data_IF_844451221716
#
_entry.id   IF_844451221716
#
_cell.length_a   1.000
_cell.length_b   1.000
_cell.length_c   1.000
_cell.angle_alpha   90.00
_cell.angle_beta   90.00
_cell.angle_gamma   90.00
#
_symmetry.space_group_name_H-M   'P 1'
#
loop_
_entity.id
_entity.type
_entity.pdbx_description
1 polymer ?
#
# COMPACT_ATOMS: atom_id res chain seq x y z
N UNK A 1 12.36 28.52 14.52
CA UNK A 1 11.89 27.80 15.48
C UNK A 1 11.87 26.21 14.62
N UNK A 2 12.17 25.15 15.77
CA UNK A 2 12.76 23.86 14.95
C UNK A 2 11.70 23.63 15.38
N UNK A 3 10.49 23.08 13.82
CA UNK A 3 9.41 22.30 13.90
C UNK A 3 9.57 20.87 14.12
N UNK A 4 9.39 20.55 15.61
CA UNK A 4 9.70 19.26 16.12
C UNK A 4 9.26 18.18 14.52
N UNK A 5 9.97 17.15 14.22
CA UNK A 5 9.68 16.35 12.98
C UNK A 5 8.33 15.29 13.85
N UNK A 6 7.11 15.32 12.37
CA UNK A 6 6.32 14.62 12.77
C UNK A 6 5.82 13.51 12.80
N UNK A 7 7.35 12.55 11.95
CA UNK A 7 7.80 11.32 11.75
C UNK A 7 9.10 11.18 12.67
N UNK A 8 9.53 11.97 13.70
CA UNK A 8 10.77 11.89 14.24
C UNK A 8 10.93 10.34 14.46
N UNK A 9 10.63 9.70 15.17
CA UNK A 9 10.23 7.86 15.42
C UNK A 9 11.42 7.32 14.27
N UNK A 10 10.87 7.50 12.59
CA UNK A 10 11.69 7.50 11.42
C UNK A 10 13.16 7.10 11.32
N UNK A 11 13.88 6.03 11.42
CA UNK A 11 15.31 6.04 11.22
C UNK A 11 15.84 6.53 10.31
N UNK A 12 15.20 6.22 8.98
CA UNK A 12 15.54 6.59 7.58
C UNK A 12 15.48 8.13 6.90
N UNK A 13 16.01 8.80 7.65
CA UNK A 13 16.50 10.24 7.34
C UNK A 13 15.69 10.77 5.91
N UNK A 14 15.74 10.14 5.05
CA UNK A 14 14.98 10.53 3.85
C UNK A 14 13.80 10.01 3.71
N UNK A 15 13.64 8.95 4.34
CA UNK A 15 11.97 8.49 4.33
C UNK A 15 11.10 9.55 5.46
N UNK A 16 11.40 10.01 6.37
CA UNK A 16 11.32 10.87 7.76
C UNK A 16 10.95 12.51 7.33
N UNK A 17 11.99 12.89 6.03
CA UNK A 17 11.86 14.36 5.69
C UNK A 17 10.42 13.99 4.65
N UNK A 18 10.77 12.81 3.69
CA UNK A 18 9.52 12.90 2.59
C UNK A 18 7.71 12.89 3.26
N UNK A 19 7.91 11.65 4.53
CA UNK A 19 6.42 12.14 5.36
C UNK A 19 6.48 13.34 6.21
N UNK A 20 7.57 14.16 6.61
CA UNK A 20 7.01 15.73 7.23
C UNK A 20 6.71 16.65 5.88
N UNK A 21 7.29 16.23 4.60
CA UNK A 21 7.13 17.27 3.71
C UNK A 21 5.63 16.84 3.42
N UNK A 22 5.49 15.44 3.00
CA UNK A 22 3.78 15.22 2.58
C UNK A 22 2.92 15.45 3.43
N UNK A 23 2.95 15.41 4.88
CA UNK A 23 2.39 15.92 6.42
C UNK A 23 2.07 17.73 6.35
N UNK A 24 2.72 18.46 5.89
CA UNK A 24 3.06 19.79 5.57
C UNK A 24 1.83 20.21 4.49
N UNK A 25 2.09 18.98 3.37
CA UNK A 25 1.20 19.24 1.99
C UNK A 25 -0.11 19.14 2.83
N UNK A 26 -0.48 18.13 3.19
CA UNK A 26 -1.67 17.93 3.54
C UNK A 26 -2.08 18.64 4.64
N UNK A 27 -1.69 19.66 5.29
CA UNK A 27 -2.01 20.43 6.43
C UNK A 27 -3.16 21.19 5.35
N UNK A 28 -2.17 21.96 4.62
CA UNK A 28 -2.26 22.90 3.44
C UNK A 28 -3.42 22.23 2.41
N UNK A 29 -3.62 21.24 2.11
CA UNK A 29 -5.17 21.00 0.99
C UNK A 29 -6.32 21.04 2.03
N UNK A 30 -5.57 20.54 3.35
CA UNK A 30 -7.04 20.72 4.16
C UNK A 30 -7.49 21.58 4.66
N UNK A 31 -6.64 22.78 4.55
CA UNK A 31 -7.25 24.21 4.75
C UNK A 31 -8.03 24.82 3.51
N UNK A 32 -7.44 24.49 2.41
CA UNK A 32 -8.12 25.01 1.05
C UNK A 32 -9.17 23.86 0.70
N UNK A 33 -9.11 23.00 1.57
CA UNK A 33 -11.18 22.09 1.25
C UNK A 33 -11.65 22.83 2.39
N UNK A 34 -11.95 23.70 3.33
CA UNK A 34 -12.58 24.10 4.20
C UNK A 34 -12.84 25.67 4.16
N UNK A 35 -11.91 26.15 2.83
CA UNK A 35 -11.84 27.62 2.58
C UNK A 35 -13.07 27.58 1.57
N UNK A 36 -13.96 28.99 1.95
CA UNK A 36 -15.26 29.37 1.69
C UNK A 36 -15.20 30.25 0.46
N UNK A 37 -13.61 30.27 -0.29
CA UNK A 37 -13.31 30.46 -1.77
C UNK A 37 -13.80 29.38 -2.91
N UNK A 38 -13.63 28.59 -2.30
CA UNK A 38 -14.06 27.40 -3.65
C UNK A 38 -15.06 26.48 -3.71
N UNK A 39 -15.31 26.19 -4.95
CA UNK A 39 -16.67 25.38 -5.22
C UNK A 39 -16.49 24.36 -4.34
N UNK A 40 -17.96 23.57 -4.39
CA UNK A 40 -17.26 22.00 -3.58
C UNK A 40 -17.18 20.88 -4.53
N UNK A 41 -16.92 21.26 -5.90
CA UNK A 41 -16.24 20.46 -6.49
C UNK A 41 -14.47 20.38 -6.36
N UNK A 42 -14.13 21.84 -5.98
CA UNK A 42 -12.88 21.84 -6.03
C UNK A 42 -12.84 21.31 -4.83
N UNK A 43 -13.33 21.45 -3.40
CA UNK A 43 -12.89 21.35 -2.29
C UNK A 43 -13.20 19.43 -2.22
N UNK A 44 -13.87 19.13 -3.25
CA UNK A 44 -14.13 17.75 -2.92
C UNK A 44 -12.64 17.26 -3.86
N UNK A 45 -11.86 17.99 -4.69
CA UNK A 45 -10.51 17.49 -5.37
C UNK A 45 -9.63 17.61 -4.64
N UNK A 46 -9.76 18.60 -3.20
CA UNK A 46 -8.57 18.72 -2.14
C UNK A 46 -9.05 17.53 -1.32
N UNK A 47 -10.17 17.02 -0.36
CA UNK A 47 -10.32 15.96 -0.05
C UNK A 47 -9.86 14.37 -0.88
N UNK A 48 -10.15 14.38 -2.22
CA UNK A 48 -9.30 14.00 -2.82
C UNK A 48 -7.50 13.72 -2.74
N UNK A 49 -7.17 14.44 -2.95
CA UNK A 49 -6.06 14.86 -3.13
C UNK A 49 -5.20 14.56 -1.66
N UNK A 50 -5.97 15.03 -0.68
CA UNK A 50 -6.01 14.39 0.99
C UNK A 50 -5.62 13.41 1.22
N UNK A 51 -6.69 12.13 0.47
CA UNK A 51 -6.73 10.74 0.72
C UNK A 51 -5.80 10.02 0.13
N UNK A 52 -5.41 10.44 -1.20
CA UNK A 52 -4.09 10.09 -1.74
C UNK A 52 -2.31 9.98 -0.61
N UNK A 53 -2.45 11.65 -0.41
CA UNK A 53 -1.37 11.44 0.50
C UNK A 53 -1.53 10.81 2.15
N UNK A 54 -2.37 10.81 2.12
CA UNK A 54 -2.72 10.12 3.60
C UNK A 54 -2.37 8.37 3.05
N UNK A 55 -3.02 8.12 2.28
CA UNK A 55 -2.88 6.63 2.05
C UNK A 55 -1.20 6.53 1.80
N UNK A 56 -0.45 7.32 0.71
CA UNK A 56 1.17 7.14 0.65
C UNK A 56 2.05 7.08 2.16
N UNK A 57 1.37 8.22 3.11
CA UNK A 57 1.91 8.18 4.06
C UNK A 57 2.03 6.64 4.94
N UNK A 58 0.69 6.28 5.13
CA UNK A 58 0.31 4.61 5.45
C UNK A 58 0.86 3.24 5.37
N UNK A 59 1.15 3.40 3.63
CA UNK A 59 2.03 2.88 2.75
C UNK A 59 3.23 2.79 3.35
N UNK A 60 3.57 4.19 3.41
CA UNK A 60 5.24 4.34 3.83
C UNK A 60 5.41 3.69 4.81
N UNK A 61 4.93 3.97 6.17
CA UNK A 61 4.53 3.92 7.27
C UNK A 61 5.04 1.98 7.49
N UNK A 62 4.06 1.18 6.99
CA UNK A 62 3.59 0.12 6.97
C UNK A 62 4.83 -0.76 6.12
N UNK A 63 5.54 -0.07 5.15
CA UNK A 63 6.32 -0.76 4.37
C UNK A 63 7.97 -0.43 5.19
N UNK A 64 7.95 0.78 5.95
CA UNK A 64 8.76 0.70 6.75
C UNK A 64 8.98 -0.06 8.06
N UNK A 65 7.90 -0.75 8.47
CA UNK A 65 7.54 -1.23 9.92
C UNK A 65 7.90 -2.71 9.37
N UNK A 66 7.42 -3.23 7.96
CA UNK A 66 8.16 -4.53 7.25
C UNK A 66 9.11 -4.40 6.82
N UNK A 67 10.05 -3.66 6.75
CA UNK A 67 11.33 -3.33 6.52
C UNK A 67 12.39 -3.80 7.73
N UNK A 68 11.74 -3.39 9.23
CA UNK A 68 12.49 -3.46 10.87
C UNK A 68 12.27 -5.14 10.99
N UNK A 69 11.41 -5.91 10.06
CA UNK A 69 10.62 -7.21 10.82
C UNK A 69 11.28 -8.58 10.09
N UNK A 70 11.56 -8.00 8.29
CA UNK A 70 11.71 -9.09 7.06
C UNK A 70 12.55 -8.40 6.28
N UNK A 71 13.21 -9.09 5.50
CA UNK A 71 13.72 -9.07 4.38
C UNK A 71 13.57 -9.17 3.41
N UNK A 72 14.06 -8.98 2.06
CA UNK A 72 13.36 -8.99 0.74
C UNK A 72 13.27 -10.68 0.42
N UNK A 73 14.80 -11.30 1.14
CA UNK A 73 15.21 -12.99 0.82
C UNK A 73 13.98 -13.36 1.42
N UNK A 74 13.88 -13.07 2.52
CA UNK A 74 12.29 -13.76 3.37
C UNK A 74 11.47 -13.71 2.99
N UNK A 75 11.01 -12.95 2.28
CA UNK A 75 9.68 -12.35 1.60
C UNK A 75 10.06 -13.10 -0.16
N UNK A 76 10.63 -13.77 -0.56
CA UNK A 76 11.19 -14.43 -1.61
C UNK A 76 9.96 -15.62 -2.02
N UNK A 77 9.19 -15.48 -3.14
CA UNK A 77 8.58 -16.96 -3.03
C UNK A 77 9.73 -18.28 -3.60
N UNK A 78 9.11 -19.62 -3.41
CA UNK A 78 9.85 -20.34 -3.94
C UNK A 78 8.84 -21.37 -4.56
N UNK A 79 9.00 -21.54 -5.89
CA UNK A 79 7.98 -21.99 -6.44
C UNK A 79 9.13 -23.70 -7.13
N UNK A 80 9.13 -24.95 -6.77
CA UNK A 80 9.40 -25.49 -7.43
C UNK A 80 7.98 -26.25 -8.80
N UNK A 81 8.81 -26.19 -10.14
CA UNK A 81 8.27 -25.87 -11.11
C UNK A 81 9.05 -27.42 -11.85
N UNK A 82 7.80 -28.41 -12.33
CA UNK A 82 7.98 -29.88 -12.98
C UNK A 82 8.54 -29.56 -14.54
N UNK A 83 9.49 -28.78 -14.93
CA UNK A 83 9.75 -28.84 -16.43
C UNK A 83 9.95 -29.93 -17.49
N UNK A 84 8.90 -30.33 -18.20
CA UNK A 84 9.11 -31.12 -19.51
C UNK A 84 10.06 -30.88 -20.37
N UNK A 85 11.38 -31.45 -20.30
CA UNK A 85 12.37 -31.41 -21.40
C UNK A 85 11.89 -32.25 -22.50
N UNK A 86 11.21 -33.44 -22.47
CA UNK A 86 11.46 -33.79 -23.84
C UNK A 86 10.19 -35.05 -23.30
N UNK A 87 9.64 -35.30 -24.18
CA UNK A 87 8.24 -36.24 -24.75
C UNK A 87 8.86 -37.49 -25.06
N UNK A 88 9.43 -38.25 -24.24
CA UNK A 88 9.61 -39.90 -23.71
C UNK A 88 8.29 -40.60 -25.01
N UNK A 89 7.68 -40.39 -24.80
CA UNK A 89 6.23 -41.45 -25.46
C UNK A 89 4.81 -41.01 -25.06
N UNK A 90 4.36 -41.06 -26.60
CA UNK A 90 2.69 -40.80 -26.46
C UNK A 90 2.29 -41.82 -26.24
N UNK A 91 1.12 -42.27 -25.39
CA UNK A 91 0.22 -43.00 -24.97
C UNK A 91 -0.90 -42.99 -25.84
N UNK A 92 -1.37 -41.99 -25.80
CA UNK A 92 -2.85 -41.48 -26.65
C UNK A 92 -2.82 -39.83 -26.43
N UNK A 93 -3.98 -39.49 -27.15
CA UNK A 93 -4.14 -37.52 -27.35
C UNK A 93 -4.22 -36.99 -25.75
N UNK A 94 -3.98 -37.81 -24.74
CA UNK A 94 -4.38 -36.88 -23.54
C UNK A 94 -3.36 -37.64 -22.56
N UNK A 95 -2.52 -38.27 -23.08
CA UNK A 95 -1.93 -39.05 -22.38
C UNK A 95 -0.09 -39.29 -22.83
N UNK A 96 0.76 -38.86 -21.96
CA UNK A 96 2.27 -39.11 -22.50
C UNK A 96 2.97 -39.17 -21.45
N UNK A 97 4.36 -39.86 -21.46
CA UNK A 97 5.27 -40.03 -20.67
C UNK A 97 6.57 -39.16 -21.00
N UNK A 98 6.68 -38.60 -19.84
CA UNK A 98 7.93 -36.93 -20.28
C UNK A 98 9.16 -36.96 -19.23
N UNK A 99 10.09 -37.06 -19.94
CA UNK A 99 11.26 -36.88 -19.09
C UNK A 99 11.13 -35.13 -19.03
N UNK A 100 11.53 -34.90 -17.44
CA UNK A 100 11.68 -33.34 -16.98
C UNK A 100 12.37 -33.31 -15.73
N UNK A 101 12.30 -32.20 -15.09
CA UNK A 101 13.46 -32.20 -13.81
C UNK A 101 12.73 -30.97 -13.25
N UNK A 102 12.93 -31.03 -12.53
CA UNK A 102 12.41 -29.86 -10.95
C UNK A 102 13.37 -28.78 -11.07
N UNK A 103 12.47 -27.45 -11.11
CA UNK A 103 13.58 -26.41 -11.79
C UNK A 103 12.53 -25.74 -10.28
N UNK A 104 13.80 -25.35 -9.41
CA UNK A 104 12.81 -24.17 -7.65
C UNK A 104 13.11 -22.67 -8.67
N UNK A 105 12.49 -22.35 -9.42
CA UNK A 105 12.18 -19.98 -9.67
C UNK A 105 11.88 -20.20 -8.12
N UNK A 106 12.75 -19.22 -8.02
CA UNK A 106 13.03 -17.85 -6.99
C UNK A 106 12.21 -16.51 -7.45
N UNK A 107 10.97 -16.02 -6.84
CA UNK A 107 10.17 -15.16 -7.34
C UNK A 107 10.96 -13.66 -6.04
N UNK A 108 11.94 -12.89 -6.90
CA UNK A 108 12.31 -11.94 -6.16
C UNK A 108 11.22 -11.19 -5.62
N UNK A 109 11.48 -10.75 -4.35
CA UNK A 109 10.31 -9.90 -3.80
C UNK A 109 11.28 -8.16 -3.61
N UNK A 110 10.89 -7.48 -4.36
CA UNK A 110 11.61 -5.92 -3.62
C UNK A 110 10.67 -5.00 -3.40
N UNK A 111 10.85 -4.30 -2.24
CA UNK A 111 9.97 -3.12 -1.53
C UNK A 111 10.02 -2.39 -2.48
N UNK A 112 10.62 -1.89 -2.95
CA UNK A 112 10.58 -0.85 -4.01
C UNK A 112 9.16 -0.94 -5.39
N UNK A 113 9.04 -2.28 -5.51
CA UNK A 113 7.97 -1.90 -6.42
C UNK A 113 6.48 -2.71 -5.69
N UNK A 114 6.84 -2.86 -4.03
CA UNK A 114 5.77 -3.03 -3.37
C UNK A 114 4.64 -2.04 -3.99
N UNK A 115 2.89 -2.18 -3.97
CA UNK A 115 1.94 -1.34 -3.51
C UNK A 115 1.71 -1.80 -1.89
N UNK A 116 0.36 -0.75 -2.10
CA UNK A 116 0.07 -0.58 -0.71
C UNK A 116 -0.98 -2.25 -0.48
N UNK A 117 -1.25 -2.22 -1.30
CA UNK A 117 -1.97 -4.25 -1.27
C UNK A 117 -1.13 -4.90 -0.79
N UNK A 118 -0.15 -5.18 -1.54
CA UNK A 118 1.04 -6.08 -1.36
C UNK A 118 1.45 -6.14 -0.07
N UNK A 119 1.98 -4.59 0.72
CA UNK A 119 2.46 -4.02 1.72
C UNK A 119 1.10 -4.65 2.71
N UNK A 120 -0.15 -4.29 2.96
CA UNK A 120 -1.36 -4.57 3.60
C UNK A 120 -1.23 -6.58 4.08
N UNK A 121 -1.28 -6.93 2.46
CA UNK A 121 -1.29 -8.37 3.01
C UNK A 121 0.18 -9.13 3.18
N UNK A 122 0.98 -8.54 3.22
CA UNK A 122 2.92 -8.99 3.95
C UNK A 122 3.09 -8.65 5.28
N UNK A 123 2.27 -7.02 5.67
CA UNK A 123 1.89 -7.07 7.45
C UNK A 123 1.17 -7.58 7.95
N UNK A 124 -0.15 -8.46 7.32
CA UNK A 124 -0.85 -9.09 8.13
C UNK A 124 -0.27 -10.57 7.91
N UNK A 125 0.52 -11.24 7.18
CA UNK A 125 1.11 -12.27 6.52
C UNK A 125 2.25 -12.57 8.01
N UNK A 126 2.66 -11.53 7.82
CA UNK A 126 4.11 -11.56 9.01
C UNK A 126 3.33 -10.92 10.35
N UNK A 127 2.36 -11.20 10.81
CA UNK A 127 1.22 -10.73 11.92
C UNK A 127 1.93 -9.24 12.88
N UNK A 128 1.90 -8.46 11.61
CA UNK A 128 2.59 -6.87 11.57
C UNK A 128 0.93 -6.17 12.82
N UNK A 129 0.29 -6.07 11.94
CA UNK A 129 -1.43 -5.92 11.74
C UNK A 129 -2.06 -7.23 12.22
N UNK A 130 -3.51 -6.53 13.09
CA UNK A 130 -4.85 -7.44 13.16
C UNK A 130 -5.40 -7.42 12.18
N UNK A 131 -6.33 -8.64 11.88
CA UNK A 131 -7.23 -8.71 10.59
C UNK A 131 -8.39 -7.08 10.64
N UNK A 132 -9.07 -6.16 11.90
CA UNK A 132 -9.16 -5.16 11.70
C UNK A 132 -8.37 -3.80 11.11
N UNK A 133 -7.25 -3.82 11.19
CA UNK A 133 -6.13 -3.55 10.88
C UNK A 133 -6.01 -3.18 9.37
N UNK A 134 -5.89 -4.70 8.74
CA UNK A 134 -5.87 -4.98 7.58
C UNK A 134 -7.37 -4.52 6.94
N UNK A 135 -8.12 -4.34 7.17
CA UNK A 135 -9.91 -4.22 6.73
C UNK A 135 -9.73 -2.73 6.60
N UNK A 136 -9.09 -1.99 7.76
CA UNK A 136 -9.27 -0.91 7.79
C UNK A 136 -8.59 -0.44 6.75
N UNK A 137 -7.17 -0.82 6.01
CA UNK A 137 -6.26 -0.28 5.43
C UNK A 137 -6.47 -0.47 3.94
N UNK A 138 -6.98 -1.84 3.96
CA UNK A 138 -8.00 -1.95 2.73
C UNK A 138 -9.03 -0.66 2.22
N UNK A 139 -10.00 -0.43 2.86
CA UNK A 139 -10.72 0.34 2.43
C UNK A 139 -9.94 2.17 2.18
N UNK A 140 -9.15 2.23 3.21
CA UNK A 140 -7.77 3.50 2.59
C UNK A 140 -8.02 3.05 0.96
N UNK A 141 -6.97 1.97 0.96
CA UNK A 141 -6.47 1.45 -0.44
C UNK A 141 -7.86 1.64 -1.23
N UNK A 142 -9.28 1.45 -1.45
CA UNK A 142 -9.86 1.49 -2.08
C UNK A 142 -10.83 3.13 -2.52
N UNK A 143 -10.59 3.49 -1.15
CA UNK A 143 -10.68 5.09 -1.73
C UNK A 143 -10.03 6.01 -2.03
N UNK A 144 -8.78 5.72 -1.94
CA UNK A 144 -7.62 6.20 -3.09
C UNK A 144 -7.96 5.10 -4.28
N UNK A 145 -7.99 3.86 -4.81
CA UNK A 145 -8.08 3.68 -5.70
C UNK A 145 -9.67 4.36 -6.68
N UNK A 146 -10.64 4.82 -5.87
CA UNK A 146 -11.84 5.37 -6.82
C UNK A 146 -10.98 6.93 -7.44
N UNK A 147 -10.02 6.92 -7.29
CA UNK A 147 -9.29 8.26 -8.13
C UNK A 147 -8.59 7.45 -10.01
N UNK A 148 -8.83 6.85 -10.10
CA UNK A 148 -8.88 5.95 -11.32
C UNK A 148 -10.00 5.85 -12.29
N UNK A 149 -10.02 7.12 -12.79
CA UNK A 149 -11.48 8.06 -13.66
C UNK A 149 -11.78 6.91 -14.44
N UNK A 150 -10.76 6.04 -15.07
CA UNK A 150 -11.00 4.96 -16.14
C UNK A 150 -11.90 4.17 -15.70
N UNK A 151 -12.01 3.72 -14.51
CA UNK A 151 -12.23 2.24 -14.05
C UNK A 151 -14.08 2.64 -12.80
N UNK A 152 -13.90 4.00 -12.93
CA UNK A 152 -15.07 4.50 -12.41
C UNK A 152 -16.69 4.49 -12.84
N UNK A 153 -17.38 3.49 -12.84
CA UNK A 153 -18.32 3.16 -13.30
C UNK A 153 -19.89 4.36 -13.73
N UNK A 154 -19.70 5.61 -12.09
CA UNK A 154 -20.49 6.35 -12.74
C UNK A 154 -19.58 7.47 -12.32
N UNK A 155 -20.26 9.03 -13.01
CA UNK A 155 -19.33 10.43 -12.18
C UNK A 155 -19.44 10.64 -10.62
N UNK A 156 -18.12 10.55 -9.90
CA UNK A 156 -17.64 10.83 -8.89
C UNK A 156 -18.71 11.48 -8.05
N UNK A 157 -19.12 10.46 -6.89
CA UNK A 157 -19.99 11.60 -5.78
C UNK A 157 -18.70 12.04 -4.92
N UNK A 158 -19.24 13.55 -4.56
CA UNK A 158 -18.19 14.21 -3.60
C UNK A 158 -17.57 13.06 -2.51
N UNK A 159 -16.09 13.58 -2.44
CA UNK A 159 -15.72 12.66 -1.40
C UNK A 159 -15.73 14.06 -0.30
N UNK A 160 -16.25 13.22 0.93
CA UNK A 160 -17.20 13.98 2.47
C UNK A 160 -16.28 13.87 3.76
N UNK A 161 -16.39 14.67 4.21
CA UNK A 161 -15.71 14.88 5.65
C UNK A 161 -15.53 13.47 5.98
N UNK A 162 -16.67 12.71 6.04
CA UNK A 162 -16.18 11.67 6.79
C UNK A 162 -15.23 10.53 6.17
N UNK A 163 -14.87 10.57 5.15
CA UNK A 163 -13.79 9.70 4.26
C UNK A 163 -13.07 9.75 4.96
N UNK A 164 -12.52 11.78 4.85
CA UNK A 164 -11.03 11.95 5.03
C UNK A 164 -11.06 11.85 7.04
N UNK A 165 -12.02 11.73 7.93
CA UNK A 165 -12.02 11.57 9.07
C UNK A 165 -11.50 9.88 9.59
N UNK A 166 -12.27 9.09 8.27
CA UNK A 166 -11.63 7.68 8.65
C UNK A 166 -10.43 7.21 8.03
N UNK A 167 -9.70 7.62 7.22
CA UNK A 167 -8.37 8.33 6.45
C UNK A 167 -7.63 8.28 7.59
N UNK A 168 -7.72 9.27 8.11
CA UNK A 168 -6.97 10.47 9.25
C UNK A 168 -6.86 9.17 10.52
N UNK A 169 -7.95 8.67 11.03
CA UNK A 169 -7.95 7.50 11.56
C UNK A 169 -7.30 6.50 11.87
N UNK A 170 -7.19 5.88 10.55
CA UNK A 170 -6.30 4.71 9.97
C UNK A 170 -4.91 5.00 10.24
N UNK A 171 -4.75 6.27 9.38
CA UNK A 171 -3.05 6.82 9.63
C UNK A 171 -2.41 7.25 10.80
N UNK A 172 -3.05 7.49 11.75
CA UNK A 172 -3.02 7.33 12.80
C UNK A 172 -2.67 6.25 13.64
N UNK A 173 -3.24 4.88 13.75
CA UNK A 173 -3.43 4.08 14.17
C UNK A 173 -2.02 3.34 13.88
N UNK A 174 -2.14 3.33 12.13
CA UNK A 174 -0.62 2.96 11.72
C UNK A 174 0.94 3.36 12.21
N UNK A 175 0.75 5.10 12.23
CA UNK A 175 1.59 6.10 13.09
C UNK A 175 2.04 5.45 14.46
N UNK A 176 1.30 4.98 15.30
CA UNK A 176 0.88 4.66 16.52
C UNK A 176 1.71 3.45 16.28
N UNK A 177 1.22 2.46 15.64
CA UNK A 177 2.00 0.89 15.38
C UNK A 177 3.29 1.26 15.09
N UNK A 178 3.56 2.01 14.29
CA UNK A 178 5.33 2.56 13.71
C UNK A 178 6.46 3.33 14.99
N UNK A 179 5.29 3.71 15.59
CA UNK A 179 6.30 4.00 16.85
C UNK A 179 6.67 3.03 17.84
N UNK A 180 5.77 1.78 18.19
CA UNK A 180 6.07 0.90 19.14
C UNK A 180 7.16 -0.24 18.84
#
# INVERSE_FOLDING_TARGET
MSQEANFAFVTDTVLQRNLDITFEHLIELLSLSESGRYTETLKSSFRKTVIVYTASIVEALLLWTLKQKTSEEALAKRQTIFKVSKVIYEINATERIVLGKDEVKVEKCRFEKLNLDQVNDLCKEHGIISDSMFKDVDRVRVLRNRLHISTLPKVEEDYSKSDLEFVFSVARTVKNLAKA
#
